data_IF_338100226543
#
_entry.id   IF_338100226543
#
_cell.length_a   1.000
_cell.length_b   1.000
_cell.length_c   1.000
_cell.angle_alpha   90.00
_cell.angle_beta   90.00
_cell.angle_gamma   90.00
#
_symmetry.space_group_name_H-M   'P 1'
#
loop_
_entity.id
_entity.type
_entity.pdbx_description
1 polymer ?
#
# COMPACT_ATOMS: atom_id res chain seq x y z
N UNK A 1 -9.17 -3.34 37.87
CA UNK A 1 -9.65 -3.25 36.64
C UNK A 1 -10.27 -4.89 36.84
N UNK A 2 -11.36 -5.40 36.76
CA UNK A 2 -11.76 -6.38 37.44
C UNK A 2 -11.14 -7.77 36.12
N UNK A 3 -11.17 -9.31 36.80
CA UNK A 3 -10.28 -10.31 36.01
C UNK A 3 -11.20 -10.62 34.72
N UNK A 4 -12.00 -10.06 34.57
CA UNK A 4 -13.17 -10.13 33.20
C UNK A 4 -12.58 -9.40 32.06
N UNK A 5 -12.06 -8.07 32.49
CA UNK A 5 -11.46 -7.34 31.62
C UNK A 5 -10.07 -7.73 30.79
N UNK A 6 -8.91 -8.04 32.05
CA UNK A 6 -7.96 -9.08 31.82
C UNK A 6 -8.03 -10.16 30.70
N UNK A 7 -9.02 -10.80 30.76
CA UNK A 7 -9.35 -11.73 29.80
C UNK A 7 -9.72 -11.61 28.37
N UNK A 8 -10.82 -10.60 28.42
CA UNK A 8 -11.17 -9.84 27.11
C UNK A 8 -9.96 -9.15 26.41
N UNK A 9 -9.10 -8.68 27.09
CA UNK A 9 -7.92 -7.94 26.84
C UNK A 9 -6.97 -9.13 26.01
N UNK A 10 -6.84 -10.31 26.82
CA UNK A 10 -5.99 -11.31 25.95
C UNK A 10 -6.51 -11.93 24.90
N UNK A 11 -8.09 -12.18 25.02
CA UNK A 11 -8.56 -13.00 23.78
C UNK A 11 -8.91 -11.93 22.48
N UNK A 12 -8.52 -10.33 22.85
CA UNK A 12 -8.44 -9.47 21.99
C UNK A 12 -6.90 -9.19 21.38
N UNK A 13 -6.20 -9.55 22.11
CA UNK A 13 -4.77 -9.48 21.60
C UNK A 13 -4.36 -10.46 20.76
N UNK A 14 -4.99 -11.71 20.85
CA UNK A 14 -4.48 -12.95 20.11
C UNK A 14 -5.50 -13.32 18.80
N UNK A 15 -6.48 -12.56 19.10
CA UNK A 15 -7.21 -12.41 17.59
C UNK A 15 -6.59 -11.89 16.60
N UNK A 16 -6.25 -10.33 17.29
CA UNK A 16 -5.11 -9.56 16.60
C UNK A 16 -4.02 -9.84 15.58
N UNK A 17 -3.72 -10.40 16.63
CA UNK A 17 -1.96 -11.30 16.19
C UNK A 17 -2.22 -12.59 15.65
N UNK A 18 -3.22 -13.13 15.46
CA UNK A 18 -3.56 -13.86 14.89
C UNK A 18 -3.92 -13.90 13.19
N UNK A 19 -4.69 -12.47 13.18
CA UNK A 19 -5.23 -12.09 11.96
C UNK A 19 -3.75 -11.31 11.04
N UNK A 20 -2.88 -10.69 11.76
CA UNK A 20 -1.76 -10.24 11.53
C UNK A 20 -0.87 -11.68 11.17
N UNK A 21 -0.67 -12.74 11.72
CA UNK A 21 -0.60 -13.96 11.11
C UNK A 21 -0.53 -14.64 10.19
N UNK A 22 -2.09 -14.09 9.79
CA UNK A 22 -2.76 -14.90 8.61
C UNK A 22 -2.26 -14.19 7.29
N UNK A 23 -2.45 -12.54 7.50
CA UNK A 23 -1.86 -12.05 6.07
C UNK A 23 -0.39 -11.75 5.84
N UNK A 24 0.51 -12.46 6.83
CA UNK A 24 1.72 -12.35 6.56
C UNK A 24 1.61 -13.76 6.11
N UNK A 25 1.32 -14.92 6.13
CA UNK A 25 0.90 -16.43 6.12
C UNK A 25 0.75 -16.24 4.39
N UNK A 26 -0.54 -15.31 4.08
CA UNK A 26 -0.86 -15.21 2.71
C UNK A 26 0.08 -14.88 1.89
N UNK A 27 1.04 -13.34 2.46
CA UNK A 27 1.87 -12.84 1.46
C UNK A 27 3.38 -13.89 1.37
N UNK A 28 3.60 -14.79 2.26
CA UNK A 28 4.30 -15.62 2.21
C UNK A 28 3.95 -16.86 1.36
N UNK A 29 2.96 -17.51 1.42
CA UNK A 29 1.81 -17.95 0.25
C UNK A 29 2.40 -17.59 -1.09
N UNK A 30 1.62 -16.33 -1.10
CA UNK A 30 2.02 -15.63 -2.11
C UNK A 30 3.20 -15.68 -3.20
N UNK A 31 4.28 -15.48 -2.18
CA UNK A 31 6.16 -15.23 -2.59
C UNK A 31 5.84 -17.01 -3.12
N UNK A 32 5.95 -17.81 -2.34
CA UNK A 32 5.95 -19.69 -2.75
C UNK A 32 5.37 -19.77 -3.70
N UNK A 33 3.45 -19.49 -3.56
CA UNK A 33 2.82 -20.13 -5.09
C UNK A 33 3.62 -18.68 -6.89
N UNK A 34 4.28 -17.91 -6.30
CA UNK A 34 4.33 -17.22 -7.65
C UNK A 34 6.12 -18.11 -7.83
N UNK A 35 6.98 -18.06 -6.30
CA UNK A 35 8.38 -19.17 -7.09
C UNK A 35 7.20 -20.45 -7.82
N UNK A 36 6.54 -20.77 -7.30
CA UNK A 36 6.90 -22.58 -7.73
C UNK A 36 5.56 -22.36 -8.87
N UNK A 37 5.10 -21.45 -9.29
CA UNK A 37 4.18 -21.43 -10.78
C UNK A 37 5.44 -20.75 -11.64
N UNK A 38 6.45 -19.83 -11.40
CA UNK A 38 7.01 -19.62 -12.62
C UNK A 38 8.16 -20.25 -12.60
N UNK A 39 8.76 -21.43 -11.24
CA UNK A 39 10.04 -21.77 -11.83
C UNK A 39 9.77 -23.34 -11.95
N UNK A 40 8.51 -23.95 -11.35
CA UNK A 40 7.86 -25.21 -11.30
C UNK A 40 7.19 -25.61 -12.67
N UNK A 41 6.03 -25.26 -12.43
CA UNK A 41 4.48 -25.42 -13.10
C UNK A 41 4.28 -25.18 -14.28
N UNK A 42 4.97 -23.52 -14.44
CA UNK A 42 5.14 -23.33 -16.22
C UNK A 42 5.87 -23.41 -16.96
N UNK A 43 7.66 -24.15 -16.35
CA UNK A 43 8.48 -24.85 -16.92
C UNK A 43 8.23 -26.63 -17.01
N UNK A 44 7.46 -26.65 -16.10
CA UNK A 44 7.00 -28.45 -16.40
C UNK A 44 6.17 -28.32 -17.72
N UNK A 45 4.90 -27.37 -17.58
CA UNK A 45 3.56 -28.05 -18.58
C UNK A 45 4.63 -27.49 -20.21
N UNK A 46 5.27 -26.51 -20.23
CA UNK A 46 5.79 -26.05 -21.31
C UNK A 46 6.61 -27.05 -22.40
N UNK A 47 7.19 -27.73 -21.50
CA UNK A 47 8.26 -28.93 -22.12
C UNK A 47 7.61 -29.84 -21.93
N UNK A 48 5.65 -30.38 -21.88
CA UNK A 48 4.75 -30.90 -22.15
C UNK A 48 4.53 -30.67 -23.78
N UNK A 49 4.17 -29.46 -23.59
CA UNK A 49 3.18 -28.84 -24.59
C UNK A 49 4.43 -28.56 -25.86
N UNK A 50 5.54 -28.07 -25.83
CA UNK A 50 6.69 -27.93 -26.58
C UNK A 50 8.06 -28.27 -26.54
N UNK A 51 8.34 -28.95 -27.06
CA UNK A 51 9.96 -29.30 -27.08
C UNK A 51 11.36 -29.13 -27.08
N UNK A 52 10.78 -27.54 -28.14
CA UNK A 52 11.65 -26.71 -28.03
C UNK A 52 11.31 -25.75 -26.81
N UNK A 53 10.81 -25.37 -25.97
CA UNK A 53 11.64 -24.99 -24.45
C UNK A 53 12.42 -25.25 -23.69
N UNK A 54 13.44 -26.44 -24.21
CA UNK A 54 14.61 -26.88 -23.60
C UNK A 54 15.47 -26.33 -24.19
N UNK A 55 15.24 -25.05 -26.00
CA UNK A 55 16.22 -24.74 -26.09
C UNK A 55 16.64 -23.01 -26.45
N UNK A 56 15.33 -22.43 -25.32
CA UNK A 56 15.24 -21.07 -24.74
C UNK A 56 16.12 -20.79 -24.08
N UNK A 57 16.61 -20.15 -24.11
CA UNK A 57 17.53 -19.03 -23.51
C UNK A 57 17.32 -18.89 -21.99
N UNK A 58 17.78 -18.47 -21.33
CA UNK A 58 17.92 -17.92 -19.66
C UNK A 58 16.86 -16.17 -19.90
N UNK A 59 17.73 -15.81 -20.77
CA UNK A 59 16.49 -14.21 -21.00
C UNK A 59 15.60 -14.31 -21.91
N UNK A 60 15.13 -15.22 -22.57
CA UNK A 60 13.65 -15.29 -23.14
C UNK A 60 12.77 -16.05 -21.81
N UNK A 61 13.28 -16.54 -21.40
CA UNK A 61 12.42 -17.48 -20.60
C UNK A 61 11.98 -16.79 -18.93
N UNK A 62 13.12 -15.21 -18.91
CA UNK A 62 12.91 -13.77 -17.83
C UNK A 62 11.66 -13.33 -18.86
N UNK A 63 11.66 -13.25 -20.00
CA UNK A 63 10.91 -12.41 -20.69
C UNK A 63 9.72 -12.94 -20.39
N UNK A 64 9.38 -13.78 -20.81
CA UNK A 64 7.71 -14.99 -21.00
C UNK A 64 7.43 -14.47 -19.41
N UNK A 65 7.93 -14.57 -18.55
CA UNK A 65 7.78 -15.32 -16.78
C UNK A 65 7.39 -13.39 -16.61
N UNK A 66 8.09 -12.46 -17.30
CA UNK A 66 8.19 -10.80 -17.23
C UNK A 66 6.58 -11.02 -17.48
N UNK A 67 6.01 -11.50 -19.13
CA UNK A 67 4.61 -11.24 -19.44
C UNK A 67 3.78 -11.59 -18.28
N UNK A 68 3.92 -13.05 -17.53
CA UNK A 68 2.54 -13.57 -17.04
C UNK A 68 2.68 -12.68 -15.45
N UNK A 69 4.10 -12.01 -14.99
CA UNK A 69 3.93 -10.93 -13.89
C UNK A 69 3.21 -9.66 -14.14
N UNK A 70 2.76 -9.48 -15.35
CA UNK A 70 2.59 -8.13 -16.48
C UNK A 70 1.17 -8.68 -16.49
N UNK A 71 0.77 -9.46 -16.51
CA UNK A 71 -0.89 -10.08 -16.89
C UNK A 71 -1.09 -9.99 -15.38
N UNK A 72 -0.49 -10.05 -14.34
CA UNK A 72 -1.06 -10.66 -12.87
C UNK A 72 -1.04 -8.98 -12.32
N UNK A 73 0.00 -7.94 -12.28
CA UNK A 73 0.09 -6.28 -12.30
C UNK A 73 -1.05 -5.55 -12.84
N UNK A 74 -1.66 -6.20 -14.56
CA UNK A 74 -3.30 -5.44 -14.50
C UNK A 74 -3.87 -6.08 -14.10
N UNK A 75 -4.46 -7.25 -13.73
CA UNK A 75 -5.20 -7.72 -13.03
C UNK A 75 -5.26 -6.74 -11.86
N UNK A 76 -4.48 -6.86 -11.01
CA UNK A 76 -3.95 -5.84 -9.65
C UNK A 76 -4.50 -4.38 -9.65
N UNK A 77 -4.03 -4.09 -10.39
CA UNK A 77 -4.47 -2.50 -10.60
C UNK A 77 -5.73 -2.44 -11.00
N UNK A 78 -6.27 -3.16 -12.02
CA UNK A 78 -7.70 -3.00 -12.15
C UNK A 78 -8.83 -3.32 -10.92
N UNK A 79 -8.56 -4.34 -10.65
CA UNK A 79 -9.16 -4.46 -8.92
C UNK A 79 -8.94 -3.41 -8.25
N UNK A 80 -7.88 -2.73 -7.92
CA UNK A 80 -7.47 -1.85 -7.19
C UNK A 80 -8.21 -0.06 -7.38
N UNK A 81 -8.21 -0.04 -9.07
CA UNK A 81 -9.22 1.22 -9.37
C UNK A 81 -10.45 0.56 -9.24
N UNK A 82 -11.31 -0.50 -9.47
CA UNK A 82 -12.45 -1.23 -8.53
C UNK A 82 -12.29 -0.97 -7.38
N UNK A 83 -12.14 -1.28 -6.42
CA UNK A 83 -12.03 -0.79 -5.22
C UNK A 83 -12.36 0.68 -4.94
N UNK A 84 -11.28 1.56 -5.61
CA UNK A 84 -11.52 3.18 -5.23
C UNK A 84 -12.48 3.58 -5.66
N UNK A 85 -13.07 3.06 -6.47
CA UNK A 85 -14.22 3.53 -7.60
C UNK A 85 -15.45 3.01 -6.40
N UNK A 86 -15.65 1.86 -5.62
CA UNK A 86 -16.91 1.75 -4.69
C UNK A 86 -16.14 2.73 -3.65
N UNK A 87 -15.06 2.66 -2.84
CA UNK A 87 -14.87 3.43 -1.82
C UNK A 87 -15.26 4.84 -2.08
N UNK A 88 -15.22 5.45 -3.10
CA UNK A 88 -15.36 6.42 -3.34
C UNK A 88 -16.89 6.89 -3.57
N UNK A 89 -17.27 5.81 -4.01
CA UNK A 89 -19.30 6.10 -3.93
C UNK A 89 -19.51 5.99 -2.64
N UNK A 90 -19.26 4.80 -1.89
CA UNK A 90 -19.69 4.81 -0.27
C UNK A 90 -19.13 6.22 0.93
N UNK A 91 -17.98 6.87 0.40
CA UNK A 91 -17.44 7.86 1.29
C UNK A 91 -18.70 9.05 1.30
N UNK A 92 -18.83 9.37 -0.38
CA UNK A 92 -20.04 10.03 -0.22
C UNK A 92 -21.49 9.71 0.80
N UNK A 93 -21.98 8.74 1.41
CA UNK A 93 -22.92 8.71 1.79
C UNK A 93 -22.42 9.13 3.55
N UNK A 94 -21.31 8.89 3.79
CA UNK A 94 -20.87 9.45 5.35
C UNK A 94 -20.22 10.34 5.44
N UNK A 95 -19.12 11.12 4.37
CA UNK A 95 -18.17 12.24 4.42
C UNK A 95 -19.06 13.58 3.85
N UNK A 96 -18.34 14.51 4.92
CA UNK A 96 -18.98 16.07 4.14
C UNK A 96 -18.07 16.94 3.89
N UNK A 97 -17.67 18.10 3.63
CA UNK A 97 -17.14 19.06 3.78
C UNK A 97 -15.50 18.85 2.83
N UNK A 98 -14.58 19.18 3.50
CA UNK A 98 -13.45 19.43 2.66
C UNK A 98 -12.25 18.10 2.43
N UNK A 99 -13.51 17.05 3.64
CA UNK A 99 -12.73 16.28 3.85
C UNK A 99 -12.84 15.04 2.89
N UNK A 100 -14.17 15.30 2.12
CA UNK A 100 -15.50 13.91 1.42
C UNK A 100 -14.39 15.01 -0.30
N UNK A 101 -13.98 16.01 -0.22
CA UNK A 101 -13.60 16.67 -1.56
C UNK A 101 -11.90 16.25 -1.77
N UNK A 102 -11.39 16.14 -0.32
CA UNK A 102 -10.21 15.57 -0.59
C UNK A 102 -9.98 14.10 -0.77
N UNK A 103 -10.35 13.24 -0.51
CA UNK A 103 -10.58 11.76 -0.62
C UNK A 103 -11.45 11.59 -2.37
N UNK A 104 -12.39 11.89 -2.77
CA UNK A 104 -12.79 11.99 -3.91
C UNK A 104 -11.47 12.49 -5.04
N UNK A 105 -10.96 13.94 -5.01
CA UNK A 105 -9.66 13.98 -5.59
C UNK A 105 -8.57 13.11 -5.77
N UNK A 106 -8.16 13.10 -4.13
CA UNK A 106 -7.30 11.62 -4.49
C UNK A 106 -7.60 10.37 -5.43
N UNK A 107 -8.73 9.70 -4.62
CA UNK A 107 -9.09 8.76 -5.79
C UNK A 107 -9.26 8.54 -7.24
N UNK A 108 -9.45 10.01 -7.53
CA UNK A 108 -9.96 10.12 -8.82
C UNK A 108 -8.76 10.47 -9.66
N UNK A 109 -7.52 11.56 -9.11
CA UNK A 109 -6.07 11.24 -9.60
C UNK A 109 -5.36 9.82 -9.49
N UNK A 110 -6.07 8.67 -8.85
CA UNK A 110 -5.05 7.28 -8.59
C UNK A 110 -5.79 6.32 -9.90
N UNK A 111 -6.95 6.79 -10.03
CA UNK A 111 -7.51 5.92 -10.24
C UNK A 111 -7.71 6.11 -12.15
N UNK A 112 -7.10 7.53 -12.32
CA UNK A 112 -6.87 8.23 -14.03
C UNK A 112 -5.65 8.06 -14.00
N UNK A 113 -4.35 7.85 -13.01
CA UNK A 113 -3.17 7.48 -12.90
C UNK A 113 -2.52 5.80 -13.24
N UNK A 114 -3.77 4.90 -12.73
CA UNK A 114 -3.62 3.98 -12.87
C UNK A 114 -4.16 3.57 -14.25
N UNK A 115 -4.99 4.10 -14.21
CA UNK A 115 -5.83 3.94 -16.30
C UNK A 115 -4.48 4.67 -16.87
N UNK A 116 -3.64 5.39 -16.82
CA UNK A 116 -2.57 5.14 -17.93
C UNK A 116 -1.66 4.54 -17.81
N UNK A 117 -1.34 4.24 -16.66
CA UNK A 117 -0.20 3.38 -16.96
C UNK A 117 -0.57 1.73 -17.37
N UNK A 118 -2.04 1.92 -17.24
CA UNK A 118 -2.45 0.20 -18.01
C UNK A 118 -2.27 0.29 -19.40
N UNK A 119 -2.67 2.11 -19.57
CA UNK A 119 -2.85 1.96 -21.37
C UNK A 119 -1.45 1.75 -22.15
N UNK A 120 -0.55 2.44 -21.91
CA UNK A 120 0.90 2.48 -21.94
C UNK A 120 1.77 1.48 -21.73
N UNK A 121 1.40 0.31 -21.11
CA UNK A 121 2.03 -0.73 -20.42
C UNK A 121 3.22 -0.68 -20.10
N UNK A 122 3.67 1.13 -19.73
CA UNK A 122 4.95 1.68 -18.67
C UNK A 122 4.78 1.92 -17.47
N UNK A 123 5.38 2.20 -16.69
CA UNK A 123 5.63 2.10 -15.61
C UNK A 123 4.91 2.00 -14.44
N UNK A 124 4.04 0.63 -14.56
CA UNK A 124 2.97 -0.03 -13.95
C UNK A 124 3.89 -0.29 -11.94
N UNK A 125 4.92 -0.48 -11.91
CA UNK A 125 5.83 -0.85 -10.85
C UNK A 125 5.64 0.70 -10.11
N UNK A 126 5.80 2.15 -10.72
CA UNK A 126 5.71 3.28 -9.89
C UNK A 126 4.41 2.96 -9.25
N UNK A 127 3.41 2.77 -10.19
CA UNK A 127 1.78 2.80 -9.48
C UNK A 127 2.00 1.93 -7.90
N UNK A 128 2.28 0.53 -8.46
CA UNK A 128 2.67 -0.64 -6.78
C UNK A 128 3.00 0.53 -6.05
N UNK A 129 4.37 1.03 -6.51
CA UNK A 129 5.13 2.04 -5.09
C UNK A 129 4.45 2.88 -4.52
N UNK A 130 3.01 3.50 -5.20
CA UNK A 130 2.52 4.71 -4.69
C UNK A 130 1.16 3.98 -4.19
N UNK A 131 0.74 2.52 -4.09
CA UNK A 131 -0.45 2.02 -3.46
C UNK A 131 0.27 1.97 -2.09
N UNK A 132 1.20 1.43 -1.92
CA UNK A 132 2.15 1.23 -0.19
C UNK A 132 1.38 2.63 0.51
N UNK A 133 1.04 3.33 0.11
CA UNK A 133 0.34 5.05 1.16
C UNK A 133 -0.99 3.92 1.50
N UNK A 134 -1.77 3.09 1.22
CA UNK A 134 -2.62 2.57 1.41
C UNK A 134 -2.47 1.92 2.89
N UNK A 135 -1.24 1.11 2.91
CA UNK A 135 -0.95 0.66 4.00
C UNK A 135 -1.07 1.20 5.73
N UNK A 136 -1.45 2.15 5.46
CA UNK A 136 -1.62 3.33 6.52
C UNK A 136 -3.58 3.04 6.78
N UNK A 137 -4.30 2.80 5.92
CA UNK A 137 -5.39 2.98 5.97
C UNK A 137 -6.47 1.97 6.52
N UNK A 138 -6.26 0.53 6.88
CA UNK A 138 -6.47 -0.12 8.21
C UNK A 138 -6.25 0.06 9.72
N UNK A 139 -5.37 0.84 9.83
CA UNK A 139 -4.82 1.60 11.31
C UNK A 139 -5.80 2.54 11.21
N UNK A 140 -6.13 4.01 10.59
CA UNK A 140 -7.07 4.65 10.59
C UNK A 140 -8.32 4.48 11.06
N UNK A 141 -8.81 3.39 10.42
CA UNK A 141 -10.31 2.84 10.52
C UNK A 141 -10.42 2.06 11.71
N UNK A 142 -9.34 1.08 12.21
CA UNK A 142 -8.87 0.59 13.50
C UNK A 142 -9.23 1.55 14.72
N UNK A 143 -8.45 2.85 14.64
CA UNK A 143 -8.48 3.76 15.40
C UNK A 143 -10.20 4.47 15.73
N UNK A 144 -10.46 4.65 14.09
CA UNK A 144 -11.93 5.31 14.37
C UNK A 144 -13.47 3.89 14.74
N UNK A 145 -12.37 3.05 14.88
CA UNK A 145 -13.93 1.99 14.97
C UNK A 145 -13.85 1.76 16.38
N UNK A 146 -12.33 1.63 17.33
CA UNK A 146 -12.30 2.23 18.85
C UNK A 146 -13.41 3.30 19.22
N UNK A 147 -12.68 4.29 18.57
CA UNK A 147 -13.56 5.61 18.86
C UNK A 147 -14.73 5.52 19.00
N UNK A 148 -15.40 4.94 18.01
CA UNK A 148 -17.04 4.63 18.15
C UNK A 148 -17.30 3.73 18.69
N UNK A 149 -16.95 2.47 19.58
CA UNK A 149 -17.53 1.31 20.32
C UNK A 149 -16.68 1.76 21.84
N UNK A 150 -16.92 3.77 21.99
CA UNK A 150 -16.41 4.35 23.44
C UNK A 150 -14.77 4.02 23.90
N UNK A 151 -14.18 4.18 23.27
CA UNK A 151 -12.99 3.63 23.85
C UNK A 151 -12.35 5.57 23.98
N UNK A 152 -11.79 5.91 24.65
CA UNK A 152 -11.07 7.90 24.93
C UNK A 152 -10.33 7.50 24.17
N UNK A 153 -10.08 8.39 24.12
CA UNK A 153 -8.73 8.87 23.34
C UNK A 153 -7.14 8.41 23.99
N UNK A 154 -7.33 8.52 24.94
CA UNK A 154 -6.02 8.26 26.13
C UNK A 154 -6.26 6.32 26.20
N UNK A 155 -6.95 6.05 25.66
CA UNK A 155 -6.95 4.39 26.18
C UNK A 155 -5.62 3.72 25.19
N UNK A 156 -4.77 2.68 25.92
CA UNK A 156 -3.94 2.06 25.37
C UNK A 156 -4.66 1.46 23.59
N UNK A 157 -5.51 1.01 23.46
CA UNK A 157 -5.97 0.44 22.43
C UNK A 157 -5.59 1.49 21.50
N UNK A 158 -6.36 2.65 21.59
CA UNK A 158 -6.63 3.80 20.80
C UNK A 158 -5.33 4.60 20.52
N UNK A 159 -3.73 4.32 21.50
CA UNK A 159 -2.59 5.03 21.23
C UNK A 159 -2.16 4.01 20.63
N UNK A 160 -3.08 2.43 20.85
CA UNK A 160 -1.92 1.24 19.81
C UNK A 160 -1.81 1.88 18.03
N UNK A 161 -2.95 1.82 17.93
CA UNK A 161 -4.04 1.99 16.26
C UNK A 161 -3.71 3.67 16.06
N UNK A 162 -3.12 4.47 16.72
CA UNK A 162 -2.89 5.72 16.50
C UNK A 162 -1.61 5.33 15.69
N UNK A 163 -0.87 4.64 16.73
CA UNK A 163 0.97 4.36 16.73
C UNK A 163 0.76 3.62 15.39
N UNK A 164 0.08 2.73 14.95
CA UNK A 164 0.50 2.11 13.67
C UNK A 164 -0.28 2.84 12.52
N UNK A 165 -0.76 3.85 12.96
CA UNK A 165 -1.49 4.77 11.59
C UNK A 165 -0.27 5.42 11.49
N UNK A 166 0.05 6.03 12.38
CA UNK A 166 1.10 7.31 12.38
C UNK A 166 2.77 6.63 11.85
N UNK A 167 3.57 5.73 12.64
CA UNK A 167 4.53 4.79 11.67
C UNK A 167 3.99 4.31 10.41
N UNK A 168 3.35 3.78 10.19
CA UNK A 168 2.81 3.45 7.92
C UNK A 168 2.90 4.49 7.55
N UNK A 169 1.84 5.11 7.97
CA UNK A 169 1.72 6.84 7.17
C UNK A 169 3.24 7.63 6.80
N UNK A 170 4.09 7.19 8.19
CA UNK A 170 5.29 8.27 7.92
C UNK A 170 6.13 7.75 7.24
N UNK A 171 6.21 6.11 7.26
CA UNK A 171 7.04 5.47 6.28
C UNK A 171 6.75 5.31 5.18
N UNK A 172 5.14 5.20 4.12
CA UNK A 172 4.69 4.59 2.97
C UNK A 172 4.75 5.97 2.84
N UNK A 173 4.67 6.81 3.08
CA UNK A 173 4.07 8.32 2.09
C UNK A 173 5.19 9.51 2.51
N UNK A 174 5.96 9.55 3.58
CA UNK A 174 6.92 10.43 3.37
C UNK A 174 8.31 10.11 3.31
N UNK A 175 8.90 8.54 3.66
CA UNK A 175 10.26 8.11 3.57
C UNK A 175 9.93 7.48 2.31
N UNK A 176 9.17 6.98 1.87
CA UNK A 176 8.93 5.87 0.55
C UNK A 176 9.16 6.96 -0.70
N UNK A 177 8.63 7.96 0.06
CA UNK A 177 8.14 9.17 -1.54
C UNK A 177 10.00 9.25 -2.13
N UNK A 178 11.10 9.85 -1.35
CA UNK A 178 12.50 9.66 -2.07
C UNK A 178 12.89 8.79 -2.55
N UNK A 179 12.67 7.35 -2.12
CA UNK A 179 13.43 6.55 -3.17
C UNK A 179 12.59 5.88 -4.33
N UNK A 180 11.29 6.18 -4.27
CA UNK A 180 10.33 6.63 -5.48
C UNK A 180 10.75 8.31 -6.75
N UNK A 181 10.98 8.77 -6.25
CA UNK A 181 11.31 10.33 -6.99
C UNK A 181 12.70 9.88 -7.22
N UNK A 182 13.70 8.99 -6.86
CA UNK A 182 14.90 8.45 -7.09
C UNK A 182 15.34 7.63 -8.32
N UNK A 183 14.28 6.60 -7.99
CA UNK A 183 14.05 5.78 -9.05
C UNK A 183 13.37 6.05 -10.20
N UNK A 184 12.34 7.23 -10.12
CA UNK A 184 11.63 7.77 -11.45
C UNK A 184 12.77 8.09 -12.38
N UNK A 185 13.68 9.60 -11.54
CA UNK A 185 14.55 10.35 -12.49
C UNK A 185 15.76 9.25 -12.91
N UNK A 186 16.57 8.21 -12.11
CA UNK A 186 17.39 7.43 -12.07
C UNK A 186 16.54 6.60 -13.65
N UNK A 187 15.50 6.19 -13.68
CA UNK A 187 15.45 5.61 -14.58
C UNK A 187 15.15 5.98 -15.80
N UNK A 188 14.68 7.20 -16.05
CA UNK A 188 14.21 8.45 -16.72
C UNK A 188 15.82 8.70 -17.22
N UNK A 189 16.89 8.82 -16.96
CA UNK A 189 18.38 9.52 -17.37
C UNK A 189 19.22 8.39 -17.53
N UNK A 190 18.64 7.26 -17.44
CA UNK A 190 19.92 6.32 -17.52
C UNK A 190 19.39 4.77 -18.48
N UNK A 191 18.27 4.21 -18.58
CA UNK A 191 17.62 3.63 -19.09
C UNK A 191 16.49 3.89 -20.25
N UNK A 192 16.51 5.29 -20.65
CA UNK A 192 15.84 5.13 -21.69
C UNK A 192 16.65 6.17 -22.69
N UNK A 193 16.55 6.16 -23.70
CA UNK A 193 17.40 6.54 -24.98
C UNK A 193 16.71 8.23 -25.42
N UNK A 194 16.96 9.21 -25.90
CA UNK A 194 16.83 10.69 -25.82
C UNK A 194 15.17 10.69 -26.13
N UNK A 195 14.96 9.88 -27.56
CA UNK A 195 13.49 9.94 -28.21
C UNK A 195 12.27 9.46 -27.18
N UNK A 196 12.86 8.25 -26.58
CA UNK A 196 11.87 7.84 -25.44
C UNK A 196 11.74 8.49 -24.10
N UNK A 197 12.65 9.08 -23.66
CA UNK A 197 13.02 10.30 -22.34
C UNK A 197 11.66 11.28 -22.68
N UNK A 198 12.06 11.87 -23.89
CA UNK A 198 10.87 13.03 -24.17
C UNK A 198 9.44 12.62 -24.07
N UNK A 199 9.09 11.16 -25.13
CA UNK A 199 8.10 10.82 -25.34
C UNK A 199 7.15 10.36 -23.47
N UNK A 200 8.25 9.50 -22.51
CA UNK A 200 8.03 9.20 -21.38
C UNK A 200 7.87 10.96 -20.65
N UNK A 201 8.37 11.59 -20.53
CA UNK A 201 7.65 12.86 -20.19
C UNK A 201 6.63 13.44 -20.24
N UNK A 202 6.74 13.83 -21.62
CA UNK A 202 4.93 14.50 -22.22
C UNK A 202 4.25 13.63 -21.68
N UNK A 203 4.21 11.60 -22.10
CA UNK A 203 3.09 11.51 -21.63
C UNK A 203 2.63 11.32 -19.90
N UNK A 204 3.61 11.20 -19.24
CA UNK A 204 3.94 11.36 -17.57
C UNK A 204 3.53 12.68 -17.19
N UNK A 205 3.80 13.78 -17.59
CA UNK A 205 3.82 15.34 -16.89
C UNK A 205 2.91 15.30 -15.83
N UNK A 206 1.62 15.32 -16.27
CA UNK A 206 0.77 15.55 -15.48
C UNK A 206 0.69 14.82 -14.47
N UNK A 207 1.13 13.31 -13.85
CA UNK A 207 1.23 12.34 -13.23
C UNK A 207 2.33 12.93 -12.22
N UNK A 208 3.79 13.30 -13.12
CA UNK A 208 4.25 14.00 -11.86
C UNK A 208 4.24 15.01 -11.18
N UNK A 209 3.43 16.03 -12.10
CA UNK A 209 3.01 17.55 -11.27
C UNK A 209 1.17 16.96 -9.79
N UNK A 210 0.95 15.91 -10.10
CA UNK A 210 0.16 15.52 -9.07
C UNK A 210 0.52 15.02 -8.12
N UNK A 211 1.45 14.36 -8.33
CA UNK A 211 2.46 12.95 -7.53
C UNK A 211 2.96 13.72 -6.50
N UNK A 212 3.75 15.39 -7.05
CA UNK A 212 4.33 15.95 -6.37
C UNK A 212 3.59 16.79 -5.28
N UNK A 213 1.87 17.39 -5.96
CA UNK A 213 1.37 17.85 -4.93
C UNK A 213 0.87 17.23 -3.85
N UNK A 214 0.74 15.63 -4.30
CA UNK A 214 0.33 14.81 -3.20
C UNK A 214 1.23 14.29 -2.33
N UNK A 215 2.50 14.87 -2.46
CA UNK A 215 3.83 14.59 -1.61
C UNK A 215 3.77 15.50 -0.61
N UNK A 216 3.29 16.55 -1.27
CA UNK A 216 3.30 18.17 -0.37
C UNK A 216 2.27 18.15 0.59
N UNK A 217 1.03 17.25 0.02
CA UNK A 217 0.21 17.54 0.72
C UNK A 217 0.27 16.27 1.88
N UNK A 218 0.95 15.25 1.62
CA UNK A 218 1.10 13.97 2.60
C UNK A 218 2.56 14.39 3.25
N UNK A 219 3.36 15.45 3.18
CA UNK A 219 4.21 16.41 4.32
C UNK A 219 3.55 17.20 5.29
N UNK A 220 2.42 17.85 4.74
CA UNK A 220 1.72 18.59 6.04
C UNK A 220 1.13 17.99 6.94
N UNK A 221 -0.02 16.68 6.31
CA UNK A 221 -0.81 15.98 7.21
C UNK A 221 0.41 14.88 7.49
N UNK A 222 1.38 14.60 7.69
CA UNK A 222 2.70 13.66 8.09
C UNK A 222 3.27 15.12 9.61
N UNK A 223 3.31 16.06 9.51
CA UNK A 223 3.54 17.13 10.31
C UNK A 223 2.55 16.97 11.55
N UNK A 224 1.12 17.38 11.08
CA UNK A 224 0.24 16.61 12.24
C UNK A 224 0.29 15.44 13.02
N UNK A 225 0.47 14.25 12.22
CA UNK A 225 0.23 13.10 12.30
C UNK A 225 1.66 12.65 13.29
N UNK A 226 2.48 13.46 13.27
CA UNK A 226 3.56 13.38 14.07
C UNK A 226 3.84 14.09 15.63
N UNK A 227 2.90 14.77 15.72
CA UNK A 227 2.43 14.95 17.18
C UNK A 227 1.63 14.03 17.62
N UNK A 228 0.41 13.56 16.50
CA UNK A 228 -1.02 12.44 17.15
C UNK A 228 0.12 11.29 17.58
N UNK A 229 1.40 10.96 17.07
CA UNK A 229 2.64 9.70 17.69
C UNK A 229 2.76 10.45 18.79
N UNK A 230 3.53 11.04 19.01
CA UNK A 230 3.95 11.45 20.53
C UNK A 230 2.83 11.58 21.38
N UNK A 231 1.80 12.28 21.01
CA UNK A 231 0.73 11.90 22.48
C UNK A 231 0.52 10.85 22.30
N UNK A 232 0.55 9.84 21.82
CA UNK A 232 0.07 8.33 21.44
C UNK A 232 1.71 7.64 22.09
N UNK A 233 2.37 7.69 22.20
CA UNK A 233 3.77 7.17 22.73
C UNK A 233 3.46 7.71 24.35
N UNK A 234 3.29 9.03 24.82
CA UNK A 234 3.80 9.30 25.92
C UNK A 234 1.91 8.42 26.84
N UNK A 235 1.22 8.33 26.41
CA UNK A 235 -0.24 7.48 26.75
C UNK A 235 0.42 5.94 26.83
N UNK A 236 1.21 5.32 25.66
CA UNK A 236 1.75 3.99 26.02
C UNK A 236 2.41 4.13 27.49
N UNK A 237 3.64 4.83 27.29
CA UNK A 237 4.61 4.64 28.46
C UNK A 237 3.87 4.69 29.58
N UNK A 238 2.84 5.61 29.96
CA UNK A 238 1.97 5.85 31.46
C UNK A 238 1.20 4.82 31.47
N UNK A 239 0.82 3.81 30.52
CA UNK A 239 -0.32 2.96 30.49
C UNK A 239 0.98 1.67 31.13
N UNK A 240 2.10 1.90 30.83
CA UNK A 240 3.00 0.51 31.15
C UNK A 240 3.45 0.77 32.47
N UNK A 241 4.01 2.28 33.22
CA UNK A 241 3.98 2.32 34.20
C UNK A 241 2.91 1.89 35.25
N UNK A 242 1.64 2.34 34.91
CA UNK A 242 0.89 1.91 35.93
C UNK A 242 0.08 -0.03 35.88
N UNK A 243 0.38 -0.85 34.90
CA UNK A 243 0.60 -2.29 35.23
C UNK A 243 1.89 -2.65 35.61
N UNK A 244 2.88 -1.60 36.04
CA UNK A 244 3.99 -2.71 36.60
C UNK A 244 4.13 -2.77 38.52
N UNK A 245 3.33 -1.54 39.00
CA UNK A 245 3.09 -1.28 40.00
C UNK A 245 2.01 -2.34 40.56
#
# INVERSE_FOLDING_TARGET
MNTTDKLDDRIMHRSISNETSFYLWWILIGIFSSFLITELISPALSRIYCKSYESISRKQYLEWNASYSDFLSNVGMCISCGYMIYDSLTMIMYLKGASLWTYIIHHSIVIWGSSAFLSNEIGKYYAYLKYLTELSTPFINLRWFLRTCGYSSHHKYVAIATSLFAVTFILTRNICAVPFWYLVSYNIHHHTSEAQRIFLIDAFKIYFILGIILDILNLFWGAIICSMLWQSIKVLKNSQCVESE
#
